data_IF_911395402529
#
_entry.id   IF_911395402529
#
_cell.length_a   1.000
_cell.length_b   1.000
_cell.length_c   1.000
_cell.angle_alpha   90.00
_cell.angle_beta   90.00
_cell.angle_gamma   90.00
#
_symmetry.space_group_name_H-M   'P 1'
#
loop_
_entity.id
_entity.type
_entity.pdbx_description
1 polymer ?
#
# COMPACT_ATOMS: atom_id res chain seq x y z
N UNK A 1 -3.49 11.24 6.58
CA UNK A 1 -3.00 10.12 5.29
C UNK A 1 -1.60 9.85 5.22
N UNK A 2 -1.71 8.56 5.33
CA UNK A 2 -0.73 7.52 5.23
C UNK A 2 -0.54 6.43 5.00
N UNK A 3 0.76 6.10 4.40
CA UNK A 3 1.04 5.53 3.48
C UNK A 3 2.24 4.43 4.62
N UNK A 4 2.44 3.18 4.21
CA UNK A 4 3.34 2.20 5.13
C UNK A 4 3.78 1.24 4.32
N UNK A 5 4.96 0.96 4.22
CA UNK A 5 5.76 -0.09 3.09
C UNK A 5 6.36 -0.85 4.20
N UNK A 6 6.58 -1.97 4.46
CA UNK A 6 7.40 -2.74 4.95
C UNK A 6 8.04 -3.86 3.65
N UNK A 7 9.36 -3.92 3.59
CA UNK A 7 10.39 -5.03 2.78
C UNK A 7 10.35 -6.14 3.96
N UNK A 8 9.92 -7.29 2.99
CA UNK A 8 9.78 -8.44 3.61
C UNK A 8 11.64 -9.20 3.99
N UNK A 9 11.97 -9.41 4.61
CA UNK A 9 13.45 -10.43 4.56
C UNK A 9 12.93 -11.47 3.98
N UNK A 10 14.45 -11.80 3.20
CA UNK A 10 14.61 -13.27 3.00
C UNK A 10 14.11 -14.16 3.72
N UNK A 11 13.48 -15.35 3.43
CA UNK A 11 13.20 -16.51 4.27
C UNK A 11 15.11 -17.31 5.05
N UNK A 12 15.16 -16.78 5.77
CA UNK A 12 16.50 -17.45 6.62
C UNK A 12 16.25 -19.00 7.08
N UNK A 13 16.60 -20.07 6.17
CA UNK A 13 16.84 -21.26 7.30
C UNK A 13 17.28 -20.98 8.69
N UNK A 14 16.68 -21.42 9.63
CA UNK A 14 17.08 -21.56 10.73
C UNK A 14 17.36 -23.21 11.22
N UNK A 15 18.20 -23.28 11.51
CA UNK A 15 19.23 -24.89 12.02
C UNK A 15 17.94 -25.19 12.77
N UNK A 16 17.58 -25.93 12.73
CA UNK A 16 16.61 -26.65 14.06
C UNK A 16 15.32 -26.87 14.24
N UNK A 17 14.83 -25.30 13.74
CA UNK A 17 12.99 -25.21 13.76
C UNK A 17 12.51 -26.38 13.37
N UNK A 18 11.68 -26.92 14.20
CA UNK A 18 10.42 -28.09 13.63
C UNK A 18 9.36 -27.54 12.31
N UNK A 19 9.56 -25.95 12.25
CA UNK A 19 8.45 -25.57 11.41
C UNK A 19 9.08 -24.41 10.99
N UNK A 20 9.39 -24.34 9.46
CA UNK A 20 9.19 -22.79 8.81
C UNK A 20 8.12 -21.47 8.61
N UNK A 21 8.18 -21.08 9.39
CA UNK A 21 7.49 -19.91 9.71
C UNK A 21 7.53 -19.02 8.51
N UNK A 22 5.95 -18.97 7.90
CA UNK A 22 6.68 -17.71 6.57
C UNK A 22 7.29 -16.09 7.51
N UNK A 23 8.45 -15.81 6.65
CA UNK A 23 9.06 -14.51 7.17
C UNK A 23 8.13 -13.77 7.22
N UNK A 24 7.16 -13.02 6.71
CA UNK A 24 5.90 -12.47 6.76
C UNK A 24 4.66 -12.80 7.20
N UNK A 25 3.96 -12.54 8.41
CA UNK A 25 1.98 -12.80 7.75
C UNK A 25 1.37 -11.75 7.57
N UNK A 26 0.15 -11.37 6.94
CA UNK A 26 -0.74 -10.68 6.84
C UNK A 26 -2.47 -10.93 7.27
N UNK A 27 -2.76 -10.08 8.03
CA UNK A 27 -4.24 -10.50 8.58
C UNK A 27 -4.72 -9.20 8.26
N UNK A 28 -5.77 -9.50 7.69
CA UNK A 28 -7.19 -8.40 7.13
C UNK A 28 -8.16 -8.72 8.17
N UNK A 29 -8.85 -7.97 8.69
CA UNK A 29 -9.72 -7.36 9.91
C UNK A 29 -9.55 -8.94 10.30
N UNK A 30 -8.69 -9.23 11.43
CA UNK A 30 -8.59 -10.48 12.20
C UNK A 30 -8.75 -11.84 11.35
N UNK A 31 -8.35 -12.15 9.91
CA UNK A 31 -8.46 -13.25 9.00
C UNK A 31 -7.09 -12.98 8.11
N UNK A 32 -6.12 -14.21 8.72
CA UNK A 32 -5.13 -14.50 7.83
C UNK A 32 -5.03 -14.74 6.36
N UNK A 33 -4.44 -13.93 5.34
CA UNK A 33 -4.39 -13.94 4.20
C UNK A 33 -3.27 -15.19 3.29
N UNK A 34 -3.32 -15.80 2.72
CA UNK A 34 -2.34 -16.52 1.58
C UNK A 34 -1.31 -15.28 0.98
N UNK A 35 -0.02 -15.15 1.54
CA UNK A 35 0.67 -14.49 0.50
C UNK A 35 1.32 -15.11 -0.45
N UNK A 36 1.71 -14.95 -1.88
CA UNK A 36 2.56 -15.11 -2.54
C UNK A 36 3.86 -14.89 -2.25
N UNK A 37 4.77 -15.37 -3.11
CA UNK A 37 6.44 -14.82 -2.75
C UNK A 37 6.50 -13.29 -2.77
N UNK A 38 6.78 -12.42 -1.54
CA UNK A 38 6.47 -11.20 -1.63
C UNK A 38 8.25 -10.23 -1.07
N UNK A 39 8.56 -9.24 -2.44
CA UNK A 39 9.60 -8.66 -1.28
C UNK A 39 9.19 -7.95 -0.52
N UNK A 40 7.58 -6.96 -0.69
CA UNK A 40 7.01 -6.02 0.18
C UNK A 40 5.72 -6.10 0.24
N UNK A 41 5.00 -5.11 1.41
CA UNK A 41 3.63 -5.42 1.77
C UNK A 41 3.49 -3.33 1.74
N UNK A 42 2.26 -3.07 1.43
CA UNK A 42 2.33 -1.43 1.41
C UNK A 42 0.55 -1.73 1.68
N UNK A 43 0.32 -0.67 2.30
CA UNK A 43 -1.00 -0.64 3.30
C UNK A 43 -1.03 0.88 3.12
N UNK A 44 -2.18 1.15 2.62
CA UNK A 44 -2.58 2.60 1.97
C UNK A 44 -4.03 3.16 2.54
N UNK A 45 -4.25 4.25 3.19
CA UNK A 45 -5.19 5.30 2.90
C UNK A 45 -5.92 6.26 2.75
N UNK A 46 -5.18 5.95 0.99
CA UNK A 46 -5.14 6.76 -0.06
C UNK A 46 -5.44 6.20 -1.21
N UNK A 47 -5.99 6.33 -2.27
CA UNK A 47 -5.88 6.25 -3.22
C UNK A 47 -4.62 5.80 -4.25
N UNK A 48 -3.34 6.66 -4.19
CA UNK A 48 -2.30 6.65 -4.94
C UNK A 48 -1.08 6.39 -4.20
N UNK A 49 -0.25 5.82 -4.68
CA UNK A 49 1.42 5.40 -4.30
C UNK A 49 2.03 6.04 -5.35
N UNK A 50 4.06 5.55 -4.96
CA UNK A 50 4.76 5.80 -5.31
C UNK A 50 4.39 5.77 -6.94
N UNK A 51 5.03 7.17 -7.27
CA UNK A 51 5.29 7.40 -8.96
C UNK A 51 3.60 8.12 -9.16
N UNK A 52 2.57 8.25 -8.59
CA UNK A 52 1.25 8.24 -8.40
C UNK A 52 0.47 7.02 -9.15
N UNK A 53 1.05 5.83 -8.92
CA UNK A 53 0.35 4.14 -9.15
C UNK A 53 -0.58 4.65 -8.42
N UNK A 54 -2.10 4.37 -9.37
CA UNK A 54 -3.12 3.81 -8.50
C UNK A 54 -3.60 2.37 -8.17
N UNK A 55 -3.51 1.68 -7.16
CA UNK A 55 -3.21 0.30 -7.14
C UNK A 55 -4.94 0.00 -7.23
N UNK A 56 -6.00 0.57 -7.54
CA UNK A 56 -7.76 0.10 -7.49
C UNK A 56 -8.13 0.86 -8.60
N UNK A 57 -7.24 1.79 -9.22
CA UNK A 57 -7.40 2.45 -10.92
C UNK A 57 -8.71 3.78 -10.19
N UNK A 58 -8.99 4.44 -11.74
CA UNK A 58 -9.70 5.42 -11.24
C UNK A 58 -11.44 5.78 -11.25
N UNK A 59 -11.45 4.47 -10.63
CA UNK A 59 -13.36 4.29 -10.07
C UNK A 59 -14.22 4.25 -11.01
N UNK A 60 -13.58 3.33 -12.00
CA UNK A 60 -14.43 2.88 -13.42
C UNK A 60 -14.32 1.24 -13.26
N UNK A 61 -15.22 0.55 -13.06
CA UNK A 61 -15.39 -0.90 -13.11
C UNK A 61 -14.04 -1.25 -12.39
N UNK A 62 -14.86 -2.07 -10.78
CA UNK A 62 -14.47 -3.10 -10.48
C UNK A 62 -14.54 -4.52 -10.79
N UNK A 63 -14.03 -4.57 -11.93
CA UNK A 63 -14.54 -6.23 -12.40
C UNK A 63 -14.13 -7.20 -11.09
N UNK A 64 -13.40 -7.01 -10.17
CA UNK A 64 -13.04 -7.78 -9.14
C UNK A 64 -14.21 -7.97 -7.88
N UNK A 65 -15.18 -6.62 -7.90
CA UNK A 65 -15.90 -6.50 -7.07
C UNK A 65 -15.39 -5.12 -5.47
N UNK A 66 -14.07 -5.00 -6.06
CA UNK A 66 -13.58 -4.27 -4.82
C UNK A 66 -14.06 -3.06 -4.72
N UNK A 67 -14.36 -1.92 -2.93
CA UNK A 67 -14.43 -0.72 -2.93
C UNK A 67 -13.63 0.17 -3.65
N UNK A 68 -14.08 1.04 -3.92
CA UNK A 68 -13.74 2.33 -4.43
C UNK A 68 -12.64 2.85 -3.63
N UNK A 69 -11.54 3.30 -3.62
CA UNK A 69 -10.67 3.80 -2.32
C UNK A 69 -11.48 4.75 -1.69
N UNK A 70 -11.43 5.39 -0.57
CA UNK A 70 -11.84 6.23 0.00
C UNK A 70 -10.89 6.91 1.09
N UNK A 71 -10.16 7.87 1.30
CA UNK A 71 -9.54 7.70 3.17
C UNK A 71 -10.27 8.44 4.40
N UNK A 72 -11.56 8.21 3.90
CA UNK A 72 -12.84 8.98 4.97
C UNK A 72 -13.77 7.60 5.24
N UNK A 73 -13.28 6.24 4.77
CA UNK A 73 -14.44 5.46 4.77
C UNK A 73 -14.13 4.41 5.97
N UNK A 74 -12.35 4.84 6.75
CA UNK A 74 -12.36 4.01 7.51
C UNK A 74 -11.43 2.58 7.15
N UNK A 75 -10.94 2.45 5.52
CA UNK A 75 -10.61 1.04 5.37
C UNK A 75 -9.36 1.74 4.59
N UNK A 76 -8.57 0.48 5.40
CA UNK A 76 -7.05 0.62 4.07
C UNK A 76 -7.05 -0.32 3.24
N UNK A 77 -6.39 -0.04 1.79
CA UNK A 77 -5.79 -1.14 0.74
C UNK A 77 -4.19 -1.39 1.26
N UNK A 78 -4.37 -2.88 0.80
CA UNK A 78 -3.85 -3.53 1.07
C UNK A 78 -2.89 -3.95 -0.33
N UNK A 79 -1.49 -4.52 -0.25
CA UNK A 79 -0.90 -4.65 -1.92
C UNK A 79 -0.16 -4.97 -1.56
N UNK A 80 0.44 -6.20 -2.21
CA UNK A 80 1.75 -6.85 -2.06
C UNK A 80 2.91 -6.22 -3.78
N UNK A 81 3.88 -6.44 -3.07
CA UNK A 81 5.58 -6.07 -4.34
C UNK A 81 6.03 -7.04 -4.32
N UNK A 82 6.67 -7.94 -5.72
CA UNK A 82 7.18 -9.08 -6.31
C UNK A 82 8.68 -8.76 -6.02
N UNK A 83 8.52 -6.91 -6.49
CA UNK A 83 10.19 -7.16 -6.59
C UNK A 83 10.31 -5.20 -7.20
N UNK A 84 11.84 -4.83 -6.81
CA UNK A 84 11.89 -3.76 -7.06
C UNK A 84 11.52 -3.10 -8.99
N UNK A 85 11.57 -4.45 -9.21
CA UNK A 85 11.45 -4.01 -11.26
C UNK A 85 9.46 -4.00 -11.16
N UNK A 86 9.14 -5.12 -10.38
CA UNK A 86 7.42 -5.04 -10.13
C UNK A 86 7.32 -3.15 -9.99
N UNK A 87 8.08 -2.48 -8.91
CA UNK A 87 7.30 -1.16 -8.70
C UNK A 87 7.50 -0.45 -9.77
N UNK A 88 8.91 -0.58 -10.34
CA UNK A 88 9.32 0.42 -11.99
C UNK A 88 8.06 0.37 -13.23
N UNK A 89 7.74 -0.98 -12.90
CA UNK A 89 6.34 -1.36 -14.24
C UNK A 89 5.61 -1.00 -13.74
N UNK A 90 4.83 -0.67 -12.57
CA UNK A 90 3.75 -0.17 -11.98
C UNK A 90 3.72 1.50 -12.02
N UNK A 91 5.02 2.42 -12.15
CA UNK A 91 5.21 3.44 -11.85
C UNK A 91 5.32 3.82 -14.04
N UNK A 92 5.31 2.80 -14.88
CA UNK A 92 5.16 3.15 -15.80
C UNK A 92 3.72 2.99 -16.53
N UNK A 93 3.19 2.16 -15.47
CA UNK A 93 1.69 1.73 -15.98
C UNK A 93 1.61 0.56 -17.16
N UNK A 94 3.04 -0.23 -16.74
CA UNK A 94 3.44 -1.34 -17.44
C UNK A 94 2.92 -3.17 -16.71
N UNK A 95 2.31 -2.94 -15.28
CA UNK A 95 2.00 -3.98 -14.67
C UNK A 95 0.62 -3.53 -13.71
N UNK A 96 -0.10 -4.71 -13.19
CA UNK A 96 -1.13 -4.40 -12.14
C UNK A 96 -0.89 -4.59 -11.05
N UNK A 97 -1.33 -3.28 -10.17
CA UNK A 97 -1.31 -3.76 -8.71
C UNK A 97 -1.74 -5.54 -7.99
N UNK A 98 -0.61 -5.65 -7.56
CA UNK A 98 -1.46 -7.08 -6.63
C UNK A 98 -2.12 -6.59 -5.34
N UNK A 99 -2.90 -6.40 -5.78
CA UNK A 99 -4.33 -6.21 -4.65
C UNK A 99 -4.20 -7.57 -3.48
N UNK A 100 -4.17 -7.54 -2.37
CA UNK A 100 -4.19 -8.34 -1.28
C UNK A 100 -5.29 -8.38 -0.57
N UNK A 101 -5.96 -6.91 -0.03
CA UNK A 101 -7.63 -7.05 0.01
C UNK A 101 -7.53 -5.66 0.34
N UNK A 102 -8.42 -5.13 1.10
CA UNK A 102 -9.71 -4.19 1.40
C UNK A 102 -10.02 -4.60 3.11
N UNK A 103 -9.45 -3.48 4.37
CA UNK A 103 -9.66 -3.94 5.81
C UNK A 103 -9.82 -2.63 6.65
N UNK A 104 -10.52 -2.80 7.55
CA UNK A 104 -10.32 -2.07 8.48
C UNK A 104 -9.18 -1.74 9.74
N UNK A 105 -8.65 -3.08 9.77
CA UNK A 105 -8.19 -3.61 10.94
C UNK A 105 -6.84 -4.51 9.52
N UNK A 106 -5.48 -3.89 9.30
CA UNK A 106 -4.24 -4.42 8.90
C UNK A 106 -3.39 -4.61 10.05
N UNK A 107 -3.21 -6.05 10.04
CA UNK A 107 -1.91 -6.78 11.43
C UNK A 107 -0.77 -7.02 10.16
N UNK A 108 0.29 -7.52 10.44
CA UNK A 108 1.44 -7.63 9.92
C UNK A 108 2.39 -8.11 10.67
N UNK A 109 2.71 -9.58 10.38
CA UNK A 109 3.54 -9.62 12.38
C UNK A 109 4.83 -10.70 11.40
N UNK A 110 6.01 -10.15 11.79
CA UNK A 110 7.39 -10.38 11.03
C UNK A 110 7.94 -11.35 12.17
N UNK A 111 8.22 -12.43 11.59
CA UNK A 111 9.04 -13.82 11.59
C UNK A 111 10.64 -13.96 11.93
N UNK A 112 11.25 -13.79 11.09
CA UNK A 112 12.43 -13.28 10.20
C UNK A 112 13.27 -11.98 10.90
N UNK A 113 14.35 -11.97 10.32
CA UNK A 113 15.06 -11.15 10.58
C UNK A 113 14.33 -9.43 10.69
N UNK A 114 15.58 -8.34 10.59
CA UNK A 114 14.98 -7.24 10.58
C UNK A 114 14.55 -6.53 9.44
N UNK A 115 13.40 -6.04 8.96
CA UNK A 115 13.02 -5.71 7.96
C UNK A 115 13.45 -4.35 7.94
N UNK A 116 13.69 -3.57 6.45
CA UNK A 116 13.57 -2.03 6.33
C UNK A 116 11.89 -2.03 6.14
N UNK A 117 11.87 -0.69 6.96
CA UNK A 117 10.01 -0.03 6.72
C UNK A 117 9.78 1.22 6.79
N UNK A 118 8.84 1.86 5.91
CA UNK A 118 8.69 3.27 5.86
C UNK A 118 7.68 4.05 6.10
N UNK A 119 7.05 5.05 6.96
CA UNK A 119 5.75 5.86 6.74
C UNK A 119 5.87 6.84 6.31
N UNK A 120 5.17 7.39 5.40
CA UNK A 120 5.27 8.51 5.04
C UNK A 120 5.73 9.61 4.47
N UNK A 121 7.54 8.82 4.43
CA UNK A 121 8.63 9.28 4.14
C UNK A 121 9.78 8.87 5.19
N UNK A 122 9.53 8.58 6.19
CA UNK A 122 10.25 8.41 6.99
C UNK A 122 10.41 6.57 7.58
N UNK A 123 11.86 6.59 7.45
CA UNK A 123 12.29 4.93 6.79
C UNK A 123 12.61 4.78 8.43
N UNK A 124 12.82 3.31 8.80
CA UNK A 124 13.23 2.72 9.88
C UNK A 124 13.54 1.48 9.75
N UNK A 125 14.12 0.43 10.98
CA UNK A 125 14.76 -0.94 10.88
C UNK A 125 13.50 -1.45 12.13
N UNK A 126 12.56 -2.06 11.29
CA UNK A 126 12.00 -2.77 12.13
C UNK A 126 12.26 -4.27 12.69
N UNK A 127 12.74 -4.37 13.79
CA UNK A 127 12.80 -5.98 14.42
C UNK A 127 10.97 -6.43 14.10
N UNK A 128 12.11 -8.49 14.35
CA UNK A 128 10.59 -9.23 14.57
C UNK A 128 9.76 -8.64 15.45
N UNK A 129 8.21 -8.85 15.20
CA UNK A 129 7.33 -8.41 16.16
C UNK A 129 6.27 -8.68 15.44
N UNK A 130 5.03 -7.75 15.82
CA UNK A 130 3.69 -7.36 15.14
C UNK A 130 3.71 -5.68 14.99
N UNK A 131 2.78 -5.57 14.03
CA UNK A 131 2.13 -4.29 13.81
C UNK A 131 1.02 -4.27 13.41
N UNK A 132 0.01 -2.85 13.95
CA UNK A 132 -1.33 -3.42 13.52
C UNK A 132 -1.54 -1.82 12.97
N UNK A 133 -2.24 -1.60 11.84
CA UNK A 133 -2.69 -0.39 11.42
C UNK A 133 -3.51 -0.09 11.72
N UNK A 134 -4.77 0.90 11.81
CA UNK A 134 -6.09 0.89 12.54
C UNK A 134 -6.23 2.41 12.01
N UNK A 135 -7.62 3.21 11.68
CA UNK A 135 -7.97 4.71 11.39
C UNK A 135 -8.18 5.29 12.67
N UNK A 136 -7.16 6.14 13.43
CA UNK A 136 -7.40 6.37 14.72
C UNK A 136 -7.58 8.26 14.23
N UNK A 137 -9.13 8.53 14.59
CA UNK A 137 -8.95 10.14 14.25
C UNK A 137 -9.54 10.27 12.92
N UNK A 138 -9.77 11.62 12.41
CA UNK A 138 -9.48 12.08 11.49
C UNK A 138 -9.00 13.62 11.43
N UNK A 139 -8.74 13.83 10.19
CA UNK A 139 -7.85 15.36 10.44
C UNK A 139 -8.68 15.90 8.69
N UNK A 140 -8.90 17.09 8.99
CA UNK A 140 -9.44 18.19 7.62
C UNK A 140 -8.65 18.23 6.97
N UNK A 141 -8.51 18.04 5.82
CA UNK A 141 -7.51 18.20 4.57
C UNK A 141 -8.45 18.90 3.89
N UNK A 142 -7.65 20.50 3.33
CA UNK A 142 -8.11 21.33 2.66
C UNK A 142 -8.05 20.95 1.24
N UNK A 143 -8.70 20.77 -0.26
CA UNK A 143 -9.18 20.59 -1.35
C UNK A 143 -8.27 21.77 -1.36
N UNK A 144 -7.70 22.07 -2.63
CA UNK A 144 -7.60 23.20 -3.53
C UNK A 144 -8.70 23.19 -4.34
N UNK A 145 -9.86 24.06 -3.56
CA UNK A 145 -11.10 24.08 -4.91
C UNK A 145 -10.58 24.55 -6.75
N UNK A 146 -10.62 24.05 -7.68
CA UNK A 146 -10.43 24.43 -8.78
C UNK A 146 -11.66 25.71 -9.47
N UNK A 147 -11.07 26.76 -8.34
CA UNK A 147 -11.67 27.90 -8.54
C UNK A 147 -11.35 28.83 -9.88
N UNK A 148 -11.65 28.82 -11.04
CA UNK A 148 -11.53 29.69 -11.49
C UNK A 148 -10.23 30.26 -13.03
N UNK A 149 -9.95 28.69 -13.41
CA UNK A 149 -9.29 29.12 -14.97
C UNK A 149 -10.52 29.76 -15.97
N UNK A 150 -10.99 31.33 -16.13
CA UNK A 150 -11.42 31.92 -17.09
C UNK A 150 -9.94 32.62 -17.71
N UNK A 151 -9.34 31.86 -18.75
CA UNK A 151 -8.16 32.61 -19.33
C UNK A 151 -9.60 32.73 -20.89
N UNK A 152 -10.05 33.82 -20.98
CA UNK A 152 -10.10 34.25 -22.37
C UNK A 152 -8.86 34.37 -23.44
N UNK A 153 -8.93 33.28 -24.38
CA UNK A 153 -8.48 33.22 -25.48
C UNK A 153 -8.54 34.56 -26.35
N UNK A 154 -7.17 35.22 -26.59
CA UNK A 154 -7.42 36.48 -27.82
C UNK A 154 -5.60 36.20 -28.58
N UNK A 155 -6.31 35.43 -29.87
CA UNK A 155 -5.25 35.14 -30.77
C UNK A 155 -4.87 36.76 -31.17
N UNK A 156 -3.73 37.19 -31.42
CA UNK A 156 -2.62 37.57 -32.00
C UNK A 156 -2.36 37.31 -33.05
N UNK A 157 -2.68 37.51 -34.13
CA UNK A 157 -2.09 37.44 -35.69
C UNK A 157 -0.79 38.56 -35.75
N UNK A 158 0.11 38.09 -36.18
CA UNK A 158 0.33 39.32 -37.31
C UNK A 158 2.14 38.46 -38.19
#
# INVERSE_FOLDING_TARGET
MARWKLTIPPTTPHPGAPTYLPPCQVELDGREIELPELEGVVVLNIASWGGGCQPWGNGGSTEDGWITPKYDDGILEVMGLFSSFHIAQLQLGLATPLRLGQASTVKITLHGGNAPMQVDGEPWEQHPGSITVTHLGRAAMRALGAAGMKGSSSAITS
#
